data_IF_310764464197
#
_entry.id   IF_310764464197
#
_cell.length_a   1.000
_cell.length_b   1.000
_cell.length_c   1.000
_cell.angle_alpha   90.00
_cell.angle_beta   90.00
_cell.angle_gamma   90.00
#
_symmetry.space_group_name_H-M   'P 1'
#
loop_
_entity.id
_entity.type
_entity.pdbx_description
1 polymer ?
#
# COMPACT_ATOMS: atom_id res chain seq x y z
N UNK A 1 27.23 -16.89 -5.56
CA UNK A 1 26.84 -17.73 -5.96
C UNK A 1 25.82 -18.05 -6.80
N UNK A 2 24.48 -17.07 -6.04
CA UNK A 2 22.77 -17.12 -6.75
C UNK A 2 22.96 -15.94 -8.41
N UNK A 3 24.11 -15.29 -8.03
CA UNK A 3 24.67 -14.31 -9.54
C UNK A 3 24.05 -14.38 -10.50
N UNK A 4 24.73 -15.72 -10.82
CA UNK A 4 24.27 -16.23 -11.89
C UNK A 4 22.66 -16.50 -12.48
N UNK A 5 22.05 -16.99 -11.59
CA UNK A 5 20.39 -17.01 -11.60
C UNK A 5 19.49 -15.39 -11.79
N UNK A 6 19.98 -14.32 -10.75
CA UNK A 6 19.68 -12.70 -11.35
C UNK A 6 20.27 -12.46 -12.37
N UNK A 7 20.98 -13.33 -13.02
CA UNK A 7 21.26 -12.48 -14.47
C UNK A 7 20.59 -12.22 -15.50
N UNK A 8 20.18 -10.52 -16.24
CA UNK A 8 19.26 -9.57 -16.48
C UNK A 8 18.98 -11.09 -18.04
N UNK A 9 19.95 -11.79 -18.60
CA UNK A 9 19.57 -12.64 -19.90
C UNK A 9 18.42 -13.77 -18.98
N UNK A 10 18.85 -14.14 -17.99
CA UNK A 10 17.95 -15.26 -17.38
C UNK A 10 16.47 -14.68 -17.20
N UNK A 11 16.62 -13.92 -16.30
CA UNK A 11 15.56 -13.12 -15.70
C UNK A 11 14.22 -13.00 -17.04
N UNK A 12 14.75 -12.61 -18.53
CA UNK A 12 14.06 -12.40 -19.12
C UNK A 12 13.83 -13.71 -19.62
N UNK A 13 14.46 -14.69 -19.78
CA UNK A 13 13.62 -15.91 -20.79
C UNK A 13 12.55 -16.80 -19.49
N UNK A 14 13.01 -16.74 -18.05
CA UNK A 14 12.26 -16.75 -16.56
C UNK A 14 10.61 -16.48 -16.97
N UNK A 15 11.01 -14.60 -17.11
CA UNK A 15 9.97 -13.73 -17.17
C UNK A 15 9.19 -14.53 -18.61
N UNK A 16 9.67 -14.21 -19.25
CA UNK A 16 8.44 -14.86 -20.85
C UNK A 16 7.55 -16.22 -20.75
N UNK A 17 8.44 -17.39 -20.03
CA UNK A 17 7.86 -18.47 -19.50
C UNK A 17 6.88 -18.39 -18.73
N UNK A 18 7.10 -17.46 -17.71
CA UNK A 18 6.21 -16.92 -16.62
C UNK A 18 5.43 -16.01 -17.75
N UNK A 19 5.08 -15.74 -17.86
CA UNK A 19 4.35 -14.36 -18.88
C UNK A 19 3.70 -15.59 -19.77
N UNK A 20 3.94 -16.83 -20.20
CA UNK A 20 2.94 -17.51 -21.18
C UNK A 20 2.44 -18.28 -20.17
N UNK A 21 2.69 -18.73 -18.96
CA UNK A 21 2.26 -19.51 -18.45
C UNK A 21 0.47 -18.79 -17.88
N UNK A 22 1.16 -17.53 -16.73
CA UNK A 22 0.33 -16.50 -15.97
C UNK A 22 -0.25 -15.78 -17.37
N UNK A 23 -0.04 -15.24 -17.91
CA UNK A 23 -0.83 -14.06 -19.11
C UNK A 23 0.35 -12.77 -19.08
N UNK A 24 0.59 -12.05 -19.86
CA UNK A 24 1.14 -10.65 -19.91
C UNK A 24 0.17 -9.62 -19.31
N UNK A 25 -1.16 -9.89 -18.99
CA UNK A 25 -1.96 -8.85 -18.46
C UNK A 25 -1.97 -9.50 -17.10
N UNK A 26 -1.46 -10.70 -16.29
CA UNK A 26 -1.81 -11.14 -14.95
C UNK A 26 -0.71 -10.39 -14.06
N UNK A 27 0.53 -10.14 -14.92
CA UNK A 27 1.28 -9.53 -14.42
C UNK A 27 1.61 -8.19 -13.45
N UNK A 28 1.37 -7.31 -14.67
CA UNK A 28 0.79 -5.85 -13.68
C UNK A 28 -0.46 -6.13 -13.23
N UNK A 29 -1.49 -6.71 -13.19
CA UNK A 29 -2.32 -7.11 -12.19
C UNK A 29 -1.97 -6.98 -11.07
N UNK A 30 -1.20 -8.58 -10.43
CA UNK A 30 -1.06 -8.76 -9.33
C UNK A 30 0.41 -7.53 -8.95
N UNK A 31 0.90 -6.97 -9.80
CA UNK A 31 2.19 -5.81 -9.50
C UNK A 31 1.43 -4.69 -8.48
N UNK A 32 0.16 -4.17 -9.86
CA UNK A 32 -0.85 -3.55 -9.02
C UNK A 32 -1.00 -3.14 -7.31
N UNK A 33 -1.53 -4.53 -7.05
CA UNK A 33 -2.31 -4.88 -5.81
C UNK A 33 -1.30 -5.04 -4.65
N UNK A 34 -0.03 -5.92 -5.31
CA UNK A 34 1.01 -5.81 -4.20
C UNK A 34 1.37 -4.34 -4.14
N UNK A 35 2.04 -3.92 -5.01
CA UNK A 35 2.24 -2.34 -5.00
C UNK A 35 1.86 -1.78 -4.38
N UNK A 36 0.19 -1.75 -4.21
CA UNK A 36 -0.73 -0.89 -3.30
C UNK A 36 0.00 -0.95 -1.99
N UNK A 37 0.12 -2.55 -1.39
CA UNK A 37 0.59 -2.60 -0.17
C UNK A 37 1.91 -2.34 0.38
N UNK A 38 2.53 -2.65 -0.69
CA UNK A 38 4.02 -2.12 -0.83
C UNK A 38 4.43 -1.25 -0.40
N UNK A 39 3.59 0.07 -0.78
CA UNK A 39 3.53 1.38 -0.82
C UNK A 39 2.74 1.86 0.55
N UNK A 40 1.72 0.97 0.77
CA UNK A 40 1.43 1.40 2.35
C UNK A 40 2.10 1.10 3.26
N UNK A 41 2.68 -0.37 3.08
CA UNK A 41 4.06 -0.97 4.20
C UNK A 41 5.23 0.20 3.90
N UNK A 42 5.40 0.64 2.78
CA UNK A 42 6.17 1.60 2.99
C UNK A 42 6.34 3.26 4.16
N UNK A 43 4.61 3.36 3.58
CA UNK A 43 4.95 4.40 4.50
C UNK A 43 4.35 4.64 6.05
N UNK A 44 4.06 3.03 6.11
CA UNK A 44 3.57 2.85 7.88
C UNK A 44 5.10 3.03 8.21
N UNK A 45 6.32 2.24 7.79
CA UNK A 45 7.85 2.09 7.78
C UNK A 45 8.31 3.67 8.13
N UNK A 46 8.06 4.76 7.09
CA UNK A 46 8.59 5.97 6.86
C UNK A 46 7.89 6.52 8.10
N UNK A 47 6.47 6.86 7.96
CA UNK A 47 6.07 7.09 9.29
C UNK A 47 6.69 6.75 10.74
N UNK A 48 6.95 5.64 11.04
CA UNK A 48 7.19 5.67 12.05
C UNK A 48 8.82 5.49 12.36
N UNK A 49 9.76 6.12 11.54
CA UNK A 49 11.02 6.98 11.27
C UNK A 49 10.90 8.15 11.45
N UNK A 50 10.37 8.69 11.00
CA UNK A 50 10.27 10.38 10.69
C UNK A 50 8.84 10.97 11.61
N UNK A 51 9.20 10.77 12.90
CA UNK A 51 7.93 12.04 13.59
C UNK A 51 8.28 12.96 12.70
N UNK A 52 7.49 14.15 12.13
CA UNK A 52 7.68 15.40 11.57
C UNK A 52 7.84 15.89 10.54
N UNK A 53 6.75 15.42 9.32
CA UNK A 53 6.59 16.85 8.72
C UNK A 53 5.44 16.61 7.65
N UNK A 54 4.45 17.19 7.64
CA UNK A 54 3.50 17.41 6.45
C UNK A 54 2.72 16.57 5.35
N UNK A 55 1.41 15.86 6.24
CA UNK A 55 0.14 15.69 5.32
C UNK A 55 0.03 16.27 3.68
N UNK A 56 -0.40 15.91 3.06
CA UNK A 56 -1.49 16.06 2.40
C UNK A 56 -2.73 15.09 2.15
N UNK A 57 -4.21 15.46 2.82
CA UNK A 57 -5.05 14.90 2.75
C UNK A 57 -5.84 14.32 1.38
N UNK A 58 -6.13 13.63 0.88
CA UNK A 58 -7.47 13.54 0.46
C UNK A 58 -8.49 13.75 1.12
N UNK A 59 -9.09 15.04 0.73
CA UNK A 59 -10.36 15.18 1.83
C UNK A 59 -10.74 14.35 0.53
N UNK A 60 -12.15 13.80 1.22
CA UNK A 60 -13.28 13.35 0.49
C UNK A 60 -14.37 13.82 2.05
N UNK A 61 -14.83 15.72 1.32
CA UNK A 61 -15.23 15.99 2.61
C UNK A 61 -16.77 15.47 2.05
N UNK A 62 -17.82 15.61 3.38
CA UNK A 62 -19.30 15.54 2.88
C UNK A 62 -19.78 14.00 2.61
N UNK A 63 -20.24 13.23 3.78
CA UNK A 63 -21.55 14.08 4.96
C UNK A 63 -21.50 13.71 6.13
N UNK A 64 -21.82 15.11 6.71
CA UNK A 64 -21.61 14.97 7.69
C UNK A 64 -23.59 14.28 8.17
N UNK A 65 -23.65 13.64 8.95
CA UNK A 65 -24.89 13.52 10.24
C UNK A 65 -24.50 14.07 11.50
N UNK A 66 -24.29 15.47 11.65
CA UNK A 66 -24.63 16.29 13.07
C UNK A 66 -25.81 15.38 13.81
N UNK A 67 -25.60 14.44 14.30
CA UNK A 67 -26.03 13.91 15.79
C UNK A 67 -25.36 12.75 16.95
N UNK A 68 -24.52 13.94 17.91
CA UNK A 68 -25.42 13.85 19.58
C UNK A 68 -25.22 12.33 19.99
N UNK A 69 -24.33 11.80 20.43
CA UNK A 69 -24.24 10.55 21.80
C UNK A 69 -23.58 11.26 22.50
N UNK A 70 -24.21 12.85 23.53
CA UNK A 70 -23.66 12.90 25.44
C UNK A 70 -22.57 13.13 25.71
N UNK A 71 -21.98 14.18 25.74
CA UNK A 71 -21.42 14.39 26.91
C UNK A 71 -22.63 13.88 28.16
N UNK A 72 -22.14 13.12 28.87
CA UNK A 72 -22.31 12.96 30.01
C UNK A 72 -21.50 13.62 30.78
N UNK A 73 -21.19 15.16 31.39
CA UNK A 73 -20.58 15.38 32.35
C UNK A 73 -21.40 15.38 33.65
N UNK A 74 -20.65 15.35 34.41
CA UNK A 74 -21.40 15.49 36.11
C UNK A 74 -22.73 15.08 36.53
N UNK A 75 -22.10 14.12 37.12
CA UNK A 75 -22.56 14.17 39.05
C UNK A 75 -21.43 13.74 39.76
N UNK A 76 -21.71 15.20 40.85
CA UNK A 76 -20.79 14.67 42.11
C UNK A 76 -21.92 13.95 43.21
N UNK A 77 -21.29 13.59 44.28
CA UNK A 77 -21.84 12.69 45.01
C UNK A 77 -21.84 11.81 45.73
#
# INVERSE_FOLDING_TARGET
MWDDLLSPTHLIVLLILALLIFGPKRLPELGSSLGKTIRDFKQALTVGSASTSSTPLPTKETDTPAESHTLTDSHVS
#
